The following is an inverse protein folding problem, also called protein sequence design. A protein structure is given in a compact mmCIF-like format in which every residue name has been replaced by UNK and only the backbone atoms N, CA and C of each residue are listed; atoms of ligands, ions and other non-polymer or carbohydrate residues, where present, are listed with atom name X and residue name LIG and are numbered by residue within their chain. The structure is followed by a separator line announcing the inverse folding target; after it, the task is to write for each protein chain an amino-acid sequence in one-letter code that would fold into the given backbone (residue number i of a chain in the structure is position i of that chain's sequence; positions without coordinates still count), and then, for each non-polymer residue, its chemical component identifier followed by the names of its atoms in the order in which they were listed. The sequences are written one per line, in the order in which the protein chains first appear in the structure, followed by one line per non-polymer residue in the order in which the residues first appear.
data_IF_346953689193
#
_entry.id   IF_346953689193
#
_cell.length_a   1.000
_cell.length_b   1.000
_cell.length_c   1.000
_cell.angle_alpha   90.00
_cell.angle_beta   90.00
_cell.angle_gamma   90.00
#
_symmetry.space_group_name_H-M   'P 1'
#
loop_
_entity.id
_entity.type
_entity.pdbx_description
1 polymer ?
#
# COMPACT_ATOMS: atom_id res chain seq x y z
N UNK A 1 2.77 -27.93 9.01
CA UNK A 1 2.66 -26.24 9.64
C UNK A 1 3.10 -25.63 10.46
N UNK A 2 3.69 -24.29 10.94
CA UNK A 2 4.33 -24.10 12.24
C UNK A 2 4.31 -24.63 13.35
N UNK A 3 3.05 -25.53 13.68
CA UNK A 3 2.57 -26.54 15.09
C UNK A 3 3.67 -27.61 14.82
N UNK A 4 3.94 -28.15 13.59
CA UNK A 4 4.66 -29.40 13.85
C UNK A 4 6.18 -28.98 13.56
N UNK A 5 6.26 -28.07 13.29
CA UNK A 5 7.94 -27.66 13.60
C UNK A 5 9.00 -26.88 14.90
N UNK A 6 7.66 -27.25 16.01
CA UNK A 6 8.37 -26.38 17.33
C UNK A 6 8.87 -25.21 17.73
N UNK A 7 8.51 -24.78 16.12
CA UNK A 7 9.02 -23.45 16.39
C UNK A 7 8.53 -22.28 18.02
N UNK A 8 9.33 -21.53 17.99
CA UNK A 8 8.96 -20.25 19.07
C UNK A 8 8.00 -19.71 18.82
N UNK A 9 7.07 -19.38 19.39
CA UNK A 9 5.86 -18.14 18.81
C UNK A 9 6.17 -17.33 20.17
N UNK A 10 5.30 -16.08 20.04
CA UNK A 10 5.40 -15.37 21.19
C UNK A 10 3.93 -15.72 21.68
N UNK A 11 3.89 -15.29 23.46
CA UNK A 11 2.89 -15.98 24.10
C UNK A 11 2.14 -14.95 24.19
N UNK A 12 2.28 -13.61 23.23
CA UNK A 12 1.30 -12.76 23.82
C UNK A 12 0.60 -12.47 22.52
N UNK A 13 -0.93 -13.45 22.85
CA UNK A 13 -1.99 -13.21 21.67
C UNK A 13 -2.03 -12.11 20.93
N UNK A 14 -2.08 -11.03 21.46
CA UNK A 14 -2.51 -9.81 21.23
C UNK A 14 -1.33 -9.08 19.69
N UNK A 15 -0.50 -9.66 20.03
CA UNK A 15 0.90 -9.29 18.87
C UNK A 15 0.51 -10.38 17.55
N UNK A 16 -0.19 -11.16 17.31
CA UNK A 16 -0.87 -12.08 16.27
C UNK A 16 -1.95 -11.51 15.31
N UNK A 17 -0.81 -10.33 14.76
CA UNK A 17 -1.90 -9.46 13.62
C UNK A 17 -0.34 -9.97 12.65
N UNK A 18 -0.97 -9.65 11.41
CA UNK A 18 0.08 -9.62 10.30
C UNK A 18 1.48 -9.02 10.54
N UNK A 19 1.66 -7.87 11.24
CA UNK A 19 2.62 -7.44 10.75
C UNK A 19 3.88 -6.97 11.96
N UNK A 20 3.24 -7.70 12.94
CA UNK A 20 4.20 -7.98 13.93
C UNK A 20 5.16 -9.36 14.26
N UNK A 21 6.36 -9.14 14.37
CA UNK A 21 7.18 -10.25 14.49
C UNK A 21 6.66 -11.09 15.75
N UNK A 22 5.48 -12.39 15.51
CA UNK A 22 5.95 -13.09 16.63
C UNK A 22 6.36 -14.65 16.29
N UNK A 23 7.51 -15.52 15.45
CA UNK A 23 8.18 -16.74 15.59
C UNK A 23 9.30 -15.85 14.56
N UNK A 24 10.85 -16.41 15.04
CA UNK A 24 11.92 -16.44 14.72
C UNK A 24 12.00 -16.33 13.02
N UNK A 25 13.17 -15.34 12.82
CA UNK A 25 13.21 -15.49 11.58
C UNK A 25 15.32 -15.93 11.40
N UNK A 26 14.76 -16.82 10.22
CA UNK A 26 16.26 -17.73 10.38
C UNK A 26 17.26 -16.86 9.69
N UNK A 27 17.25 -15.59 9.63
CA UNK A 27 18.20 -14.64 9.26
C UNK A 27 18.25 -13.07 9.74
N UNK A 28 17.20 -13.08 10.25
CA UNK A 28 16.87 -11.72 10.53
C UNK A 28 16.43 -11.85 12.37
N UNK A 29 16.80 -11.30 12.98
CA UNK A 29 16.29 -10.82 14.18
C UNK A 29 14.85 -10.33 14.40
N UNK A 30 14.39 -10.50 15.09
CA UNK A 30 12.65 -9.88 15.90
C UNK A 30 13.07 -8.07 15.38
N UNK A 31 13.20 -8.09 15.68
CA UNK A 31 13.63 -6.23 15.91
C UNK A 31 13.78 -5.59 14.13
N UNK A 32 14.92 -6.84 13.77
CA UNK A 32 15.28 -6.40 12.44
C UNK A 32 14.14 -6.52 10.84
N UNK A 33 13.50 -7.55 11.20
CA UNK A 33 12.45 -7.91 10.59
C UNK A 33 11.51 -6.85 10.83
N UNK A 34 11.18 -6.28 12.08
CA UNK A 34 9.48 -5.14 12.58
C UNK A 34 10.28 -4.20 11.50
N UNK A 35 11.48 -3.70 11.95
CA UNK A 35 12.50 -2.38 11.27
C UNK A 35 12.15 -2.94 9.80
N UNK A 36 12.31 -3.55 9.41
CA UNK A 36 12.26 -3.83 7.46
C UNK A 36 10.76 -3.31 7.28
N UNK A 37 9.78 -4.32 8.36
CA UNK A 37 8.96 -3.87 7.53
C UNK A 37 8.37 -2.46 7.63
N UNK A 38 8.37 -1.66 9.04
CA UNK A 38 8.18 -0.24 8.94
C UNK A 38 9.18 0.49 7.82
N UNK A 39 10.36 0.33 7.81
CA UNK A 39 10.84 0.94 6.49
C UNK A 39 10.60 0.79 5.18
N UNK A 40 10.23 -0.64 4.69
CA UNK A 40 9.46 -0.68 3.37
C UNK A 40 8.07 -0.02 2.86
N UNK A 41 7.53 0.47 3.96
CA UNK A 41 6.21 1.03 3.95
C UNK A 41 6.82 2.99 4.02
N UNK A 42 8.03 3.28 4.55
CA UNK A 42 8.42 4.53 4.62
C UNK A 42 8.74 4.64 3.00
N UNK A 43 9.38 3.76 2.52
CA UNK A 43 10.31 4.09 1.36
C UNK A 43 9.51 4.15 0.02
N UNK A 44 8.37 2.89 0.33
CA UNK A 44 7.21 3.37 -1.16
C UNK A 44 6.17 4.76 -0.68
N UNK A 45 6.15 5.39 0.61
CA UNK A 45 5.07 6.55 0.29
C UNK A 45 5.96 7.62 0.46
N UNK A 46 6.69 7.72 -0.61
CA UNK A 46 7.75 9.23 -0.81
C UNK A 46 6.81 9.56 -1.57
N UNK A 47 6.91 11.32 -1.60
CA UNK A 47 6.68 12.65 -2.49
C UNK A 47 6.50 11.98 -4.03
N UNK A 48 7.95 10.99 -4.09
CA UNK A 48 7.91 11.50 -5.48
C UNK A 48 7.50 10.06 -6.12
N UNK A 49 7.76 9.47 -5.27
CA UNK A 49 7.19 7.76 -6.19
C UNK A 49 5.16 7.64 -5.58
N UNK A 50 4.84 8.32 -4.81
CA UNK A 50 3.35 8.23 -4.85
C UNK A 50 3.13 9.72 -6.09
N UNK A 51 3.89 10.59 -6.59
CA UNK A 51 3.83 11.42 -8.04
C UNK A 51 4.00 10.83 -9.11
N UNK A 52 4.53 9.77 -8.80
CA UNK A 52 5.01 8.57 -10.23
C UNK A 52 3.91 7.71 -10.58
N UNK A 53 3.12 7.74 -8.82
CA UNK A 53 2.18 6.19 -9.06
C UNK A 53 0.85 7.53 -9.78
N UNK A 54 0.74 8.53 -9.06
CA UNK A 54 -0.34 9.45 -9.54
C UNK A 54 -0.29 9.63 -11.48
N UNK A 55 1.11 10.24 -12.02
CA UNK A 55 1.19 10.12 -13.27
C UNK A 55 0.71 8.89 -13.97
N UNK A 56 1.20 7.86 -13.63
CA UNK A 56 0.83 6.13 -14.06
C UNK A 56 -0.84 6.05 -14.24
N UNK A 57 -1.72 6.76 -13.11
CA UNK A 57 -2.77 6.45 -12.81
C UNK A 57 -3.90 7.57 -13.94
N UNK A 58 -3.27 8.33 -14.14
CA UNK A 58 -3.40 9.78 -15.28
C UNK A 58 -3.25 9.06 -16.75
N UNK A 59 -1.97 8.11 -17.11
CA UNK A 59 -2.27 7.93 -18.33
C UNK A 59 -3.02 6.30 -18.10
N UNK A 60 -2.75 5.84 -17.31
CA UNK A 60 -3.80 4.76 -17.35
C UNK A 60 -5.33 4.68 -17.31
N UNK A 61 -5.69 6.61 -17.30
CA UNK A 61 -7.82 6.52 -17.32
C UNK A 61 -7.93 6.57 -15.96
N UNK A 62 -7.14 5.89 -15.18
CA UNK A 62 -7.56 5.88 -13.76
C UNK A 62 -7.43 6.86 -13.06
N UNK A 63 -8.72 6.89 -11.89
CA UNK A 63 -8.84 8.63 -11.01
C UNK A 63 -7.69 8.64 -9.99
N UNK A 64 -6.64 9.82 -10.68
CA UNK A 64 -5.65 10.51 -9.95
C UNK A 64 -6.11 11.16 -8.43
N UNK A 65 -7.51 11.46 -8.27
CA UNK A 65 -7.79 11.41 -6.74
C UNK A 65 -8.05 10.07 -6.05
N UNK A 66 -8.56 9.13 -6.93
CA UNK A 66 -8.78 8.27 -6.08
C UNK A 66 -7.62 7.40 -5.36
N UNK A 67 -6.53 7.71 -6.53
CA UNK A 67 -4.85 6.57 -6.56
C UNK A 67 -4.74 7.50 -5.31
N UNK A 68 -4.56 9.19 -5.07
CA UNK A 68 -3.73 9.54 -4.35
C UNK A 68 -4.69 9.98 -2.90
N UNK A 69 -5.58 9.56 -2.57
CA UNK A 69 -6.79 9.64 -1.58
C UNK A 69 -6.25 7.80 -0.97
N UNK A 70 -5.81 7.00 -1.66
CA UNK A 70 -5.93 5.69 -1.30
C UNK A 70 -4.24 5.63 -0.52
N UNK A 71 -3.09 6.33 -1.45
CA UNK A 71 -1.57 6.47 -1.15
C UNK A 71 -1.68 6.87 0.44
N UNK A 72 -2.37 7.82 0.66
CA UNK A 72 -2.52 9.27 1.46
C UNK A 72 -3.03 8.14 3.12
N UNK A 73 -4.49 7.14 3.04
CA UNK A 73 -4.83 6.45 4.07
C UNK A 73 -3.66 5.30 4.39
N UNK A 74 -2.86 4.82 3.36
CA UNK A 74 -1.88 3.76 3.71
C UNK A 74 -0.71 4.42 4.52
N UNK A 75 -0.23 5.75 3.97
CA UNK A 75 0.15 6.48 4.36
C UNK A 75 0.00 6.75 6.20
N UNK A 76 -1.18 7.30 6.30
CA UNK A 76 -1.69 8.00 7.78
C UNK A 76 -1.55 6.49 8.46
N UNK A 77 -2.11 5.49 7.71
CA UNK A 77 -2.86 4.53 8.71
C UNK A 77 -0.85 3.96 9.78
N UNK A 78 -0.19 3.84 8.46
CA UNK A 78 1.34 2.95 9.25
C UNK A 78 2.10 4.11 9.51
N UNK A 79 2.09 5.19 9.36
CA UNK A 79 3.40 6.50 9.64
C UNK A 79 2.59 7.45 10.80
N UNK A 80 1.33 7.09 10.64
CA UNK A 80 0.92 7.97 12.16
C UNK A 80 0.52 7.41 13.07
N UNK A 81 -0.48 6.05 12.56
CA UNK A 81 -1.32 5.91 13.38
C UNK A 81 -0.58 4.23 13.70
N UNK A 82 0.39 4.07 13.22
CA UNK A 82 1.31 2.95 13.53
C UNK A 82 0.64 1.63 14.04
N UNK A 83 -0.50 1.38 12.68
CA UNK A 83 -1.23 0.22 12.45
C UNK A 83 -1.67 0.10 11.01
N UNK A 84 -1.89 -1.02 10.59
CA UNK A 84 -2.29 -1.90 9.23
C UNK A 84 -3.16 -0.85 9.02
N UNK A 85 -2.94 -0.74 7.99
CA UNK A 85 -4.31 0.67 6.69
C UNK A 85 -5.95 -0.30 7.06
N UNK A 86 -5.84 -1.71 6.96
CA UNK A 86 -7.30 -2.36 7.34
C UNK A 86 -7.74 -2.53 8.16
N UNK A 87 -6.57 -2.02 9.30
CA UNK A 87 -7.26 -2.08 10.63
C UNK A 87 -7.21 -0.64 11.45
N UNK A 88 -7.06 0.86 10.58
CA UNK A 88 -7.10 1.95 10.25
C UNK A 88 -8.43 2.63 10.17
N UNK A 89 -8.15 3.72 10.93
CA UNK A 89 -9.96 4.25 10.98
C UNK A 89 -9.59 6.12 10.83
N UNK A 90 -10.28 7.16 10.82
CA UNK A 90 -10.09 8.49 11.01
C UNK A 90 -9.52 8.95 12.11
N UNK A 91 -10.78 8.38 13.32
CA UNK A 91 -9.95 8.53 14.15
C UNK A 91 -9.30 7.63 14.84
N UNK A 92 -8.32 7.28 15.73
CA UNK A 92 -7.97 6.15 16.56
C UNK A 92 -9.03 6.44 18.19
N UNK A 93 -10.12 5.59 18.32
CA UNK A 93 -10.46 6.02 19.83
C UNK A 93 -9.54 4.97 20.97
N UNK A 94 -9.46 6.27 21.72
CA UNK A 94 -8.92 5.37 22.72
C UNK A 94 -9.82 5.92 24.10
N UNK A 95 -10.12 4.99 25.10
CA UNK A 95 -10.44 5.28 26.46
C UNK A 95 -9.67 4.49 27.53
N UNK A 96 -10.09 5.68 28.47
CA UNK A 96 -8.87 5.68 29.55
C UNK A 96 -9.11 4.26 29.98
N UNK A 97 -10.30 3.80 30.17
CA UNK A 97 -10.49 2.83 31.39
C UNK A 97 -10.14 1.35 30.48
N UNK A 98 -9.78 1.56 28.64
CA UNK A 98 -9.72 0.45 28.52
C UNK A 98 -8.17 -0.73 28.62
N UNK A 99 -7.79 -0.73 29.59
CA UNK A 99 -6.68 -1.36 29.94
C UNK A 99 -6.31 -2.83 30.38
N UNK A 100 -5.73 -3.56 30.54
CA UNK A 100 -4.93 -4.80 30.96
C UNK A 100 -5.22 -5.08 32.01
N UNK A 101 -6.07 -5.83 32.70
CA UNK A 101 -6.42 -6.52 34.26
C UNK A 101 -4.87 -6.35 34.84
N UNK A 102 -3.46 -6.17 34.40
CA UNK A 102 -2.46 -6.43 35.18
C UNK A 102 -1.84 -5.06 34.78
N UNK A 103 -2.78 -3.86 34.03
CA UNK A 103 -2.11 -2.51 34.47
C UNK A 103 -2.94 -1.40 35.14
N UNK A 104 -2.75 -0.71 36.10
CA UNK A 104 -3.41 0.84 36.53
C UNK A 104 -3.90 1.42 35.53
N UNK A 105 -4.80 1.85 36.06
CA UNK A 105 -5.66 3.31 35.64
C UNK A 105 -4.58 4.00 35.33
N UNK A 106 -5.29 4.93 34.21
CA UNK A 106 -3.78 6.34 34.03
C UNK A 106 -5.33 7.18 34.81
N UNK A 107 -4.26 8.24 35.40
CA UNK A 107 -4.95 9.60 35.86
C UNK A 107 -5.63 10.56 34.12
N UNK A 108 -6.45 10.68 34.55
CA UNK A 108 -7.38 11.82 33.56
C UNK A 108 -6.38 12.54 33.23
N UNK A 109 -5.85 13.43 34.25
CA UNK A 109 -4.84 14.50 33.70
C UNK A 109 -3.88 14.38 32.87
N UNK A 110 -3.44 13.37 33.14
CA UNK A 110 -2.27 12.83 31.79
C UNK A 110 -3.19 12.09 30.63
N UNK A 111 -3.85 11.74 31.22
CA UNK A 111 -4.48 10.80 29.78
C UNK A 111 -5.26 11.98 28.40
N UNK A 112 -5.86 12.76 28.91
CA UNK A 112 -6.60 13.27 28.38
C UNK A 112 -5.67 14.43 26.93
N UNK A 113 -4.77 14.78 28.01
CA UNK A 113 -3.82 15.97 26.98
C UNK A 113 -3.25 14.86 25.74
N UNK A 114 -2.46 13.99 26.85
CA UNK A 114 -1.56 13.48 25.61
C UNK A 114 -2.76 12.96 24.50
N UNK A 115 -3.71 12.28 25.07
CA UNK A 115 -4.81 12.02 23.65
C UNK A 115 -5.10 13.05 22.72
N UNK A 116 -5.28 13.97 23.46
CA UNK A 116 -5.76 15.36 22.44
C UNK A 116 -4.51 15.73 21.94
N UNK A 117 -3.44 16.00 22.06
CA UNK A 117 -2.37 16.01 21.17
C UNK A 117 -2.03 15.18 20.40
N UNK A 118 -2.28 13.80 20.46
CA UNK A 118 -1.94 12.93 19.41
C UNK A 118 -2.67 13.14 18.21
N UNK A 119 -4.60 13.12 18.56
CA UNK A 119 -5.45 13.12 17.62
C UNK A 119 -4.89 14.89 16.63
N UNK A 120 -4.56 15.84 17.77
CA UNK A 120 -3.76 17.15 16.71
C UNK A 120 -3.14 17.09 16.10
N UNK A 121 -1.75 16.35 16.68
CA UNK A 121 -0.71 16.31 15.49
C UNK A 121 -0.56 15.28 14.33
N UNK A 122 -1.41 14.25 14.74
CA UNK A 122 -1.73 13.40 13.26
C UNK A 122 -2.73 13.67 12.63
N UNK A 123 -4.29 14.67 13.12
CA UNK A 123 -4.59 15.61 11.63
C UNK A 123 -3.84 16.56 11.37
N UNK A 124 -2.88 17.31 12.05
CA UNK A 124 -2.05 18.41 11.06
C UNK A 124 -1.76 17.83 9.75
N UNK A 125 -0.42 16.74 10.16
CA UNK A 125 0.03 16.16 9.36
C UNK A 125 -0.75 15.39 7.90
N UNK A 126 -1.84 14.88 8.59
CA UNK A 126 -2.89 14.53 7.50
C UNK A 126 -3.79 16.17 6.40
N UNK A 127 -4.15 16.79 7.38
CA UNK A 127 -3.86 17.80 6.50
C UNK A 127 -3.24 18.46 5.57
N UNK A 128 -1.68 18.95 6.22
CA UNK A 128 -0.47 18.60 5.46
C UNK A 128 -0.22 17.76 4.08
N UNK A 129 -0.20 16.82 4.37
CA UNK A 129 -0.47 15.86 2.37
C UNK A 129 -1.09 15.90 2.10
N UNK A 130 -2.54 15.82 2.60
CA UNK A 130 -3.78 16.11 1.74
C UNK A 130 -3.94 17.38 0.51
N UNK A 131 -3.07 18.69 1.30
CA UNK A 131 -2.86 19.69 0.83
C UNK A 131 -1.59 19.75 -0.43
N UNK A 132 0.06 18.86 0.69
CA UNK A 132 0.96 18.66 -0.45
C UNK A 132 0.41 17.78 -2.13
N UNK A 133 -0.09 17.02 -1.38
CA UNK A 133 -0.71 16.08 -2.73
C UNK A 133 -1.97 16.91 -3.57
N UNK A 134 -2.57 17.74 -3.09
CA UNK A 134 -3.70 17.92 -3.73
C UNK A 134 -2.89 18.75 -4.55
N UNK A 135 -1.72 19.60 -4.38
CA UNK A 135 -1.48 20.49 -5.29
C UNK A 135 -0.86 19.92 -6.31
N UNK A 136 0.31 18.42 -6.07
CA UNK A 136 0.81 17.79 -7.51
C UNK A 136 -0.58 16.76 -7.84
N UNK A 137 -1.68 17.04 -7.46
CA UNK A 137 -2.68 16.02 -8.12
C UNK A 137 -3.10 17.06 -9.00
N UNK A 138 -3.25 18.61 -8.78
CA UNK A 138 -3.55 19.20 -9.57
C UNK A 138 -2.97 19.85 -10.62
N UNK A 139 -1.98 19.85 -10.35
CA UNK A 139 -0.97 19.78 -11.73
C UNK A 139 -1.02 18.91 -12.82
N UNK A 140 -1.01 17.47 -12.24
CA UNK A 140 -1.10 16.83 -13.18
C UNK A 140 -2.70 16.60 -13.78
N UNK A 141 -3.75 17.22 -13.72
CA UNK A 141 -5.45 17.10 -13.72
C UNK A 141 -4.61 18.60 -14.98
N UNK A 142 -4.15 19.58 -14.63
CA UNK A 142 -3.80 20.35 -15.73
C UNK A 142 -3.15 20.30 -16.72
N UNK A 143 -2.23 19.42 -16.93
CA UNK A 143 -1.46 19.12 -17.97
C UNK A 143 -1.93 17.69 -18.24
N UNK A 144 -2.81 18.09 -19.15
CA UNK A 144 -3.99 17.26 -19.73
C UNK A 144 -3.22 16.37 -20.97
N UNK A 145 -2.54 17.21 -21.59
CA UNK A 145 -1.51 16.51 -22.63
C UNK A 145 -0.48 15.95 -22.58
N UNK A 146 0.38 16.07 -21.40
CA UNK A 146 1.48 15.15 -20.84
C UNK A 146 0.62 13.86 -19.74
N UNK A 147 0.06 14.38 -19.26
CA UNK A 147 -0.68 13.22 -18.01
C UNK A 147 -1.51 12.00 -19.07
N UNK A 148 -1.34 11.93 -20.14
CA UNK A 148 -1.90 10.97 -21.14
C UNK A 148 -0.80 10.31 -21.81
N UNK A 149 0.33 10.97 -22.04
CA UNK A 149 1.22 9.81 -23.07
C UNK A 149 2.50 10.15 -21.45
N UNK A 150 2.22 9.81 -20.32
CA UNK A 150 3.29 9.52 -19.60
C UNK A 150 3.86 8.33 -19.21
N UNK A 151 4.63 7.97 -19.70
CA UNK A 151 5.60 6.47 -19.87
C UNK A 151 6.64 5.89 -19.05
N UNK A 152 6.84 4.82 -18.53
CA UNK A 152 7.74 4.18 -17.78
C UNK A 152 8.18 2.81 -17.76
N UNK A 153 9.43 2.36 -16.96
CA UNK A 153 9.05 0.36 -17.10
C UNK A 153 7.83 0.07 -16.80
N UNK A 154 7.01 0.73 -15.56
CA UNK A 154 6.55 -0.37 -15.41
C UNK A 154 5.00 -0.24 -16.09
N UNK A 155 4.32 0.64 -17.05
CA UNK A 155 3.68 0.85 -18.09
C UNK A 155 3.88 0.61 -19.20
N UNK A 156 5.58 -0.09 -19.09
CA UNK A 156 5.90 -0.86 -21.07
C UNK A 156 5.37 -1.67 -20.86
N UNK A 157 4.48 -2.30 -22.04
CA UNK A 157 4.03 -3.51 -22.35
C UNK A 157 5.54 -4.76 -22.16
N UNK A 158 4.64 -6.03 -21.60
CA UNK A 158 6.16 -6.63 -21.91
C UNK A 158 6.05 -7.73 -23.71
N UNK A 159 6.68 -7.72 -24.19
CA UNK A 159 7.08 -8.60 -25.67
C UNK A 159 5.85 -9.75 -25.21
N UNK A 160 4.84 -9.98 -26.31
CA UNK A 160 4.01 -10.58 -26.11
C UNK A 160 4.22 -12.46 -26.22
N UNK A 161 5.56 -12.50 -26.61
CA UNK A 161 6.15 -13.72 -26.74
C UNK A 161 6.84 -14.17 -25.49
N UNK A 162 7.22 -13.47 -24.63
CA UNK A 162 7.91 -13.28 -22.74
C UNK A 162 6.52 -13.44 -22.43
N UNK A 163 5.66 -13.57 -22.46
CA UNK A 163 4.24 -13.72 -21.97
C UNK A 163 4.34 -14.69 -21.65
N UNK A 164 4.11 -15.68 -22.85
CA UNK A 164 3.52 -17.48 -22.93
C UNK A 164 4.82 -17.88 -22.33
N UNK A 165 6.22 -17.65 -21.77
CA UNK A 165 6.99 -18.48 -21.38
C UNK A 165 7.14 -17.75 -19.54
N UNK A 166 6.76 -17.45 -19.37
CA UNK A 166 6.62 -16.68 -17.98
C UNK A 166 5.86 -18.22 -17.02
N UNK A 167 6.62 -18.49 -16.05
CA UNK A 167 6.21 -19.41 -15.61
C UNK A 167 5.11 -19.20 -14.93
N UNK A 168 4.67 -18.21 -14.24
CA UNK A 168 3.51 -17.98 -13.31
C UNK A 168 2.06 -17.86 -14.78
N UNK A 169 2.05 -18.04 -15.69
CA UNK A 169 1.24 -18.69 -16.56
C UNK A 169 1.33 -20.05 -17.14
N UNK A 170 2.25 -20.50 -17.05
CA UNK A 170 2.36 -22.24 -17.34
C UNK A 170 1.94 -22.86 -16.55
N UNK A 171 2.39 -22.23 -14.87
CA UNK A 171 2.12 -23.25 -14.21
C UNK A 171 0.96 -23.14 -13.29
N UNK A 172 -0.28 -22.08 -13.57
CA UNK A 172 -1.42 -22.37 -12.88
C UNK A 172 -2.27 -22.28 -14.00
N UNK A 173 -3.28 -22.87 -13.03
CA UNK A 173 -4.47 -23.08 -13.64
C UNK A 173 -5.11 -21.89 -14.40
N UNK A 174 -5.39 -22.24 -15.67
CA UNK A 174 -6.07 -21.10 -16.88
C UNK A 174 -5.29 -19.79 -17.15
N UNK A 175 -3.64 -20.33 -16.46
CA UNK A 175 -2.52 -19.06 -17.31
C UNK A 175 -2.53 -19.63 -19.03
N UNK A 176 -2.66 -20.73 -19.44
CA UNK A 176 -2.28 -21.02 -20.54
C UNK A 176 -3.69 -20.16 -21.58
N UNK A 177 -4.69 -20.40 -21.05
CA UNK A 177 -6.54 -19.82 -21.56
C UNK A 177 -5.81 -18.58 -21.52
N UNK A 178 -5.32 -18.02 -20.47
CA UNK A 178 -5.37 -16.40 -20.15
C UNK A 178 -4.13 -15.71 -21.36
N UNK A 179 -3.29 -16.23 -21.82
CA UNK A 179 -2.43 -15.95 -23.05
C UNK A 179 -3.13 -16.35 -24.18
N UNK A 180 -3.71 -17.37 -24.35
CA UNK A 180 -4.20 -17.52 -25.78
C UNK A 180 -5.67 -16.51 -26.02
N UNK A 181 -6.10 -16.04 -24.85
CA UNK A 181 -7.23 -15.04 -24.80
C UNK A 181 -6.30 -13.51 -25.36
N UNK A 182 -5.49 -13.52 -24.47
CA UNK A 182 -4.37 -12.22 -24.84
C UNK A 182 -4.09 -12.19 -26.07
N UNK A 183 -3.36 -13.32 -26.76
CA UNK A 183 -3.35 -13.29 -28.34
C UNK A 183 -4.57 -13.41 -29.08
N UNK A 184 -5.22 -13.48 -29.05
CA UNK A 184 -6.24 -13.25 -30.15
C UNK A 184 -6.90 -11.89 -29.69
N UNK A 185 -6.98 -11.21 -28.65
CA UNK A 185 -7.23 -9.63 -28.40
C UNK A 185 -6.29 -8.84 -29.35
N UNK A 186 -4.92 -9.38 -29.16
CA UNK A 186 -3.82 -8.23 -29.69
C UNK A 186 -3.95 -8.84 -31.47
N UNK A 187 -4.14 -9.99 -32.05
CA UNK A 187 -4.68 -10.86 -33.44
C UNK A 187 -5.90 -9.78 -34.25
N UNK A 188 -6.68 -9.32 -33.48
CA UNK A 188 -8.08 -8.69 -33.47
C UNK A 188 -7.75 -7.62 -33.57
N UNK A 189 -6.58 -6.70 -33.10
CA UNK A 189 -6.68 -5.31 -32.51
C UNK A 189 -5.46 -4.91 -33.85
N UNK A 190 -4.51 -5.90 -34.36
CA UNK A 190 -4.05 -5.80 -35.62
C UNK A 190 -4.79 -5.49 -36.78
N UNK A 191 -5.51 -6.63 -37.29
CA UNK A 191 -6.34 -6.99 -38.05
C UNK A 191 -7.56 -5.38 -38.31
N UNK A 192 -7.56 -4.86 -37.24
CA UNK A 192 -8.37 -3.80 -37.07
C UNK A 192 -8.10 -2.42 -37.43
N UNK A 193 -6.72 -2.83 -37.10
CA UNK A 193 -5.80 -1.09 -37.35
C UNK A 193 -5.34 -1.63 -38.78
N UNK A 194 -5.09 -2.55 -39.51
CA UNK A 194 -4.37 -2.85 -40.94
C UNK A 194 -5.71 -2.66 -41.77
N UNK A 195 -7.08 -2.70 -41.40
CA UNK A 195 -8.05 -2.62 -42.15
C UNK A 195 -8.79 -0.99 -41.84
N UNK A 196 -8.18 -0.19 -41.27
CA UNK A 196 -8.29 1.25 -40.57
C UNK A 196 -7.54 2.13 -41.86
N UNK A 197 -6.64 1.62 -42.48
CA UNK A 197 -5.25 1.98 -43.65
C UNK A 197 -5.80 1.85 -44.26
#
# INVERSE_FOLDING_TARGET
MLYDSAVWMDPEMNKYDTYHAVTDHPLMSREELQSAYWSAWEWYYTPEHMETVMRRAAACGVSVGKTMFTMLWFLFSVRYARVHPLEGGYFRLRFRQDRRPTLKRENPFVFYPRYLKEVISNHFWMAYWLVRMGLVRNRIRRDKQGAGKYTDLALTAPPIEEIADFALFAETRGGAEAVDKRLREVATRESAKTAAE
#
